data_IF_138519176863
#
_entry.id   IF_138519176863
#
_cell.length_a   1.000
_cell.length_b   1.000
_cell.length_c   1.000
_cell.angle_alpha   90.00
_cell.angle_beta   90.00
_cell.angle_gamma   90.00
#
_symmetry.space_group_name_H-M   'P 1'
#
loop_
_entity.id
_entity.type
_entity.pdbx_description
1 polymer ?
#
# COMPACT_ATOMS: atom_id res chain seq x y z
N UNK A 1 -9.88 -17.46 -7.50
CA UNK A 1 -9.55 -16.60 -6.56
C UNK A 1 -9.49 -16.15 -5.28
N UNK A 2 -8.18 -16.61 -4.41
CA UNK A 2 -8.58 -16.83 -3.33
C UNK A 2 -8.22 -15.47 -2.18
N UNK A 3 -8.72 -14.46 -1.82
CA UNK A 3 -8.86 -13.53 -1.04
C UNK A 3 -8.86 -13.14 0.98
N UNK A 4 -7.97 -12.87 1.39
CA UNK A 4 -7.55 -12.84 2.89
C UNK A 4 -7.99 -11.76 3.23
N UNK A 5 -8.87 -11.74 4.43
CA UNK A 5 -9.47 -10.51 5.17
C UNK A 5 -8.68 -10.66 6.42
N UNK A 6 -8.78 -8.85 7.10
CA UNK A 6 -7.89 -8.41 7.73
C UNK A 6 -7.43 -9.20 8.92
N UNK A 7 -6.65 -8.79 9.58
CA UNK A 7 -5.26 -8.81 10.61
C UNK A 7 -5.34 -7.77 11.22
N UNK A 8 -5.53 -7.72 12.61
CA UNK A 8 -5.60 -6.74 13.53
C UNK A 8 -4.00 -6.94 13.72
N UNK A 9 -3.96 -4.96 13.87
CA UNK A 9 -2.60 -4.72 14.63
C UNK A 9 -2.57 -4.66 16.27
N UNK A 10 -2.01 -5.10 17.01
CA UNK A 10 -1.81 -4.71 18.20
C UNK A 10 -1.07 -3.68 18.80
N UNK A 11 -1.31 -2.86 19.39
CA UNK A 11 -0.65 -1.44 19.97
C UNK A 11 1.22 -1.54 19.50
N UNK A 12 1.91 -0.95 19.20
CA UNK A 12 3.04 -0.74 19.05
C UNK A 12 3.72 -0.79 20.52
N UNK A 13 4.40 -1.67 20.22
CA UNK A 13 5.72 -1.73 21.73
C UNK A 13 7.05 -0.92 21.37
N UNK A 14 7.78 -0.45 22.20
CA UNK A 14 8.36 0.72 22.40
C UNK A 14 9.52 0.13 21.50
N UNK A 15 10.16 1.66 20.67
CA UNK A 15 11.34 1.09 20.37
C UNK A 15 12.60 -0.11 20.77
N UNK A 16 12.17 -1.38 19.76
CA UNK A 16 13.43 -1.90 19.93
C UNK A 16 12.64 -3.13 19.24
N UNK A 17 12.02 -2.90 17.99
CA UNK A 17 11.73 -4.21 17.34
C UNK A 17 13.12 -4.67 16.38
N UNK A 18 13.90 -5.89 17.13
CA UNK A 18 14.58 -6.89 16.11
C UNK A 18 13.32 -7.66 15.56
N UNK A 19 13.38 -7.20 14.21
CA UNK A 19 12.51 -8.41 13.13
C UNK A 19 13.76 -9.54 12.94
N UNK A 20 13.09 -10.78 14.33
CA UNK A 20 13.83 -11.83 13.98
C UNK A 20 13.12 -12.93 12.71
N UNK A 21 13.77 -12.42 11.66
CA UNK A 21 13.29 -13.52 10.70
C UNK A 21 13.55 -14.88 10.92
N UNK A 22 12.63 -15.61 10.89
CA UNK A 22 12.60 -17.14 10.77
C UNK A 22 13.36 -17.20 10.04
N UNK A 23 14.87 -17.72 9.95
CA UNK A 23 15.49 -18.17 8.78
C UNK A 23 14.96 -19.40 7.95
N UNK A 24 13.71 -19.51 7.95
CA UNK A 24 12.75 -20.51 6.67
C UNK A 24 11.56 -19.64 5.88
N UNK A 25 11.87 -18.12 6.17
CA UNK A 25 10.81 -17.18 5.24
C UNK A 25 11.74 -17.45 3.61
N UNK A 26 10.82 -18.35 2.96
CA UNK A 26 11.47 -18.06 1.15
C UNK A 26 10.94 -16.99 1.20
N UNK A 27 12.64 -16.46 0.37
CA UNK A 27 13.20 -15.20 0.26
C UNK A 27 12.01 -14.80 -1.20
N UNK A 28 11.40 -13.43 -0.88
CA UNK A 28 10.15 -13.31 -2.22
C UNK A 28 11.26 -12.84 -3.28
N UNK A 29 10.76 -13.89 -4.40
CA UNK A 29 11.56 -13.05 -5.59
C UNK A 29 11.77 -11.64 -6.17
N UNK A 30 10.93 -10.74 -6.39
CA UNK A 30 10.68 -9.73 -6.58
C UNK A 30 10.07 -8.55 -6.01
N UNK A 31 9.90 -7.78 -5.56
CA UNK A 31 8.56 -6.69 -5.05
C UNK A 31 8.38 -5.40 -5.69
N UNK A 32 7.39 -4.78 -5.45
CA UNK A 32 7.32 -3.47 -6.38
C UNK A 32 5.85 -2.76 -5.53
N UNK A 33 6.20 -1.70 -4.94
CA UNK A 33 6.02 -0.74 -4.40
C UNK A 33 4.98 0.45 -5.02
N UNK A 34 3.53 0.51 -5.46
CA UNK A 34 2.80 0.95 -5.82
C UNK A 34 2.62 2.57 -5.18
N UNK A 35 2.92 4.19 -5.12
CA UNK A 35 2.17 4.74 -4.40
C UNK A 35 1.72 5.93 -5.09
N UNK A 36 0.19 6.18 -5.41
CA UNK A 36 -0.25 7.51 -6.07
C UNK A 36 0.29 8.45 -4.96
N UNK A 37 0.60 9.80 -5.43
CA UNK A 37 0.98 10.89 -4.98
C UNK A 37 0.15 12.11 -5.23
N UNK A 38 -0.48 12.98 -4.46
CA UNK A 38 -1.01 14.13 -4.19
C UNK A 38 -0.80 15.11 -3.24
N UNK A 39 -0.36 16.00 -3.38
CA UNK A 39 -0.02 17.12 -2.54
C UNK A 39 0.98 16.37 -1.23
N UNK A 40 2.06 15.99 -1.68
CA UNK A 40 2.74 14.95 -0.40
C UNK A 40 3.65 15.32 -0.27
N UNK A 41 4.39 16.75 -0.61
CA UNK A 41 5.54 16.97 -0.87
C UNK A 41 6.65 16.45 0.83
N UNK A 42 5.74 17.06 1.34
CA UNK A 42 6.29 16.50 3.22
C UNK A 42 6.73 15.22 3.67
N UNK A 43 5.74 14.09 3.21
CA UNK A 43 5.60 12.80 3.95
C UNK A 43 6.41 12.20 2.60
N UNK A 44 6.47 12.12 1.23
CA UNK A 44 7.55 11.46 0.62
C UNK A 44 8.94 11.20 1.07
N UNK A 45 9.94 11.73 1.91
CA UNK A 45 11.08 11.60 1.80
C UNK A 45 11.11 10.24 3.28
N UNK A 46 9.79 10.80 4.41
CA UNK A 46 9.84 10.17 5.52
C UNK A 46 9.46 8.48 4.85
N UNK A 47 8.37 8.79 3.90
CA UNK A 47 7.97 7.38 3.41
C UNK A 47 9.35 6.38 2.22
N UNK A 48 10.22 6.98 1.67
CA UNK A 48 10.99 6.57 1.48
C UNK A 48 12.10 6.09 2.23
N UNK A 49 12.78 6.77 3.41
CA UNK A 49 13.33 6.41 4.33
C UNK A 49 13.11 5.15 5.20
N UNK A 50 11.40 5.43 5.47
CA UNK A 50 11.02 3.88 6.41
C UNK A 50 10.59 2.74 5.46
N UNK A 51 10.45 3.22 3.80
CA UNK A 51 10.41 1.35 3.04
C UNK A 51 11.66 0.72 2.78
N UNK A 52 12.66 1.55 2.56
CA UNK A 52 14.30 1.22 2.11
C UNK A 52 14.34 -0.49 3.27
N UNK A 53 14.62 0.05 4.68
CA UNK A 53 14.91 -1.41 5.51
C UNK A 53 14.17 -1.94 5.10
N UNK A 54 12.89 -1.79 5.15
CA UNK A 54 11.42 -3.53 5.04
C UNK A 54 12.09 -3.80 3.56
N UNK A 55 12.18 -3.20 2.49
CA UNK A 55 12.57 -3.80 1.37
C UNK A 55 13.57 -4.54 0.89
N UNK A 56 14.40 -4.02 1.77
CA UNK A 56 16.17 -4.97 1.79
C UNK A 56 15.93 -5.84 2.81
N UNK A 57 15.55 -5.97 3.69
CA UNK A 57 15.23 -6.84 4.29
C UNK A 57 14.49 -8.18 3.55
N UNK A 58 13.54 -7.70 2.88
CA UNK A 58 12.76 -8.82 2.44
C UNK A 58 13.20 -9.37 1.06
N UNK A 59 14.14 -8.38 -0.08
CA UNK A 59 14.57 -9.31 -1.76
C UNK A 59 15.39 -8.24 -1.68
N UNK A 60 16.15 -9.09 -2.31
CA UNK A 60 17.24 -8.12 -3.00
C UNK A 60 16.93 -7.46 -4.61
N UNK A 61 15.58 -7.83 -5.27
CA UNK A 61 15.05 -6.99 -6.23
C UNK A 61 13.88 -6.67 -5.90
N UNK A 62 13.65 -4.97 -5.53
CA UNK A 62 12.48 -4.27 -5.30
C UNK A 62 12.34 -2.92 -6.42
N UNK A 63 11.35 -2.67 -6.48
CA UNK A 63 11.32 -1.03 -6.49
C UNK A 63 9.71 -0.24 -6.10
N UNK A 64 10.29 1.15 -5.72
CA UNK A 64 9.16 1.87 -5.41
C UNK A 64 8.35 2.75 -7.05
N UNK A 65 7.58 2.57 -7.27
CA UNK A 65 6.99 3.35 -8.37
C UNK A 65 5.80 4.57 -7.61
N UNK A 66 6.09 5.51 -7.45
CA UNK A 66 5.58 6.94 -7.41
C UNK A 66 5.01 7.50 -8.28
N UNK A 67 3.45 7.63 -8.13
CA UNK A 67 2.80 8.07 -9.42
C UNK A 67 1.97 9.27 -9.11
N UNK A 68 2.63 11.03 -9.27
CA UNK A 68 2.13 12.42 -9.41
C UNK A 68 0.98 12.38 -9.90
N UNK A 69 -0.11 12.77 -9.34
CA UNK A 69 -1.41 12.65 -9.60
C UNK A 69 -1.63 14.00 -9.84
N UNK A 70 -1.08 14.85 -10.90
CA UNK A 70 -0.86 16.20 -10.76
C UNK A 70 -1.07 17.09 -9.53
N UNK A 71 -0.13 16.90 -9.17
CA UNK A 71 0.00 18.06 -7.63
C UNK A 71 0.17 19.12 -7.88
N UNK A 72 -0.57 20.19 -6.82
CA UNK A 72 -0.01 21.72 -7.16
C UNK A 72 1.22 22.12 -6.08
N UNK A 73 1.76 21.67 -5.31
CA UNK A 73 2.78 21.55 -4.56
C UNK A 73 3.83 20.88 -5.07
N UNK A 74 5.06 20.94 -4.83
CA UNK A 74 6.16 20.08 -5.07
C UNK A 74 6.86 18.89 -4.85
N UNK A 75 5.62 18.42 -4.58
CA UNK A 75 5.64 16.45 -4.58
C UNK A 75 5.92 15.97 -5.78
N UNK A 76 6.34 16.62 -7.41
CA UNK A 76 6.90 16.37 -7.98
C UNK A 76 8.25 16.68 -8.12
N UNK A 77 9.00 17.45 -7.96
CA UNK A 77 10.29 18.21 -7.39
C UNK A 77 10.98 17.06 -6.60
N UNK A 78 10.45 16.50 -5.38
CA UNK A 78 10.70 15.82 -4.45
C UNK A 78 10.95 14.35 -5.13
N UNK A 79 9.77 13.78 -5.68
CA UNK A 79 9.76 12.57 -6.71
C UNK A 79 11.43 12.82 -7.67
N UNK A 80 11.41 13.69 -8.31
CA UNK A 80 12.56 13.58 -9.22
C UNK A 80 13.72 13.67 -8.09
N UNK A 81 13.42 14.41 -7.23
CA UNK A 81 15.21 14.31 -6.16
C UNK A 81 15.30 12.54 -5.75
N UNK A 82 14.39 11.80 -5.07
CA UNK A 82 13.92 10.75 -4.82
C UNK A 82 14.77 9.65 -5.84
N UNK A 83 14.03 10.09 -6.89
CA UNK A 83 14.27 8.90 -8.21
C UNK A 83 15.80 9.02 -8.31
N UNK A 84 16.58 10.08 -8.72
CA UNK A 84 18.41 10.97 -8.53
C UNK A 84 18.86 10.35 -7.53
N UNK A 85 18.17 10.37 -6.36
CA UNK A 85 19.23 9.68 -4.91
C UNK A 85 19.07 8.17 -4.84
N UNK A 86 17.85 7.78 -5.67
CA UNK A 86 17.56 6.04 -5.37
C UNK A 86 17.39 5.16 -6.37
N UNK A 87 17.87 4.31 -6.75
CA UNK A 87 17.92 3.85 -8.27
C UNK A 87 16.94 2.61 -8.32
N UNK A 88 16.54 2.41 -7.13
CA UNK A 88 15.06 1.78 -6.98
C UNK A 88 14.24 2.58 -6.83
N UNK A 89 13.51 4.02 -6.95
CA UNK A 89 12.82 4.76 -6.53
C UNK A 89 12.38 5.37 -7.93
N UNK A 90 11.14 5.23 -8.83
CA UNK A 90 11.05 5.59 -10.09
C UNK A 90 9.90 6.42 -9.86
N UNK A 91 9.95 7.49 -10.73
CA UNK A 91 8.42 8.68 -10.94
C UNK A 91 7.87 8.26 -12.26
N UNK A 92 6.62 8.60 -11.97
CA UNK A 92 5.68 8.86 -13.03
C UNK A 92 4.79 10.25 -12.83
N UNK A 93 4.81 10.78 -13.62
CA UNK A 93 4.12 12.14 -13.51
C UNK A 93 3.18 12.46 -14.21
N UNK A 94 1.96 12.05 -13.81
CA UNK A 94 0.67 12.48 -14.87
C UNK A 94 0.20 13.77 -14.83
N UNK A 95 -0.13 13.91 -16.49
CA UNK A 95 -0.34 15.39 -16.98
C UNK A 95 -1.52 16.36 -16.01
N UNK A 96 -2.65 15.47 -15.26
CA UNK A 96 -3.41 16.21 -14.21
C UNK A 96 -3.60 15.50 -13.64
N UNK A 97 -4.26 15.76 -12.52
CA UNK A 97 -5.24 15.43 -11.54
C UNK A 97 -6.56 14.07 -11.97
N UNK A 98 -5.89 13.15 -12.20
CA UNK A 98 -7.36 11.76 -12.77
C UNK A 98 -8.03 11.12 -11.81
N UNK A 99 -7.52 11.57 -10.26
CA UNK A 99 -7.87 10.59 -9.26
C UNK A 99 -7.01 9.95 -8.91
N UNK A 100 -7.14 9.36 -7.59
CA UNK A 100 -5.94 8.39 -6.65
C UNK A 100 -6.07 6.87 -7.50
N UNK A 101 -7.33 6.10 -8.00
CA UNK A 101 -7.52 4.99 -8.67
C UNK A 101 -6.84 4.72 -10.32
N UNK A 102 -6.88 6.08 -10.63
CA UNK A 102 -6.39 6.42 -12.07
C UNK A 102 -4.98 6.14 -11.90
N UNK A 103 -3.92 7.27 -11.20
CA UNK A 103 -2.59 6.77 -10.34
C UNK A 103 -2.23 5.16 -10.36
N UNK A 104 -2.99 5.26 -9.09
CA UNK A 104 -2.46 3.73 -8.62
C UNK A 104 -2.28 2.45 -10.44
N UNK A 105 -3.61 2.52 -11.14
CA UNK A 105 -3.89 1.69 -12.57
C UNK A 105 -2.62 2.24 -12.94
N UNK A 106 -2.27 3.36 -13.08
CA UNK A 106 -0.97 3.89 -14.24
C UNK A 106 0.29 3.07 -13.15
N UNK A 107 0.55 3.01 -12.07
CA UNK A 107 1.22 2.08 -11.52
C UNK A 107 1.94 0.75 -11.52
N UNK A 108 0.96 0.35 -11.20
CA UNK A 108 0.02 -0.95 -11.33
C UNK A 108 0.66 -1.64 -12.92
N UNK A 109 0.60 -1.03 -13.78
CA UNK A 109 0.46 -1.44 -15.35
C UNK A 109 2.10 -0.52 -15.75
N UNK A 110 3.27 -0.21 -14.58
CA UNK A 110 4.26 -0.20 -14.86
C UNK A 110 5.07 -1.06 -14.07
N UNK A 111 5.14 -1.56 -13.11
CA UNK A 111 5.39 -3.01 -12.27
C UNK A 111 6.12 -3.52 -13.11
N UNK A 112 7.36 -4.41 -12.61
CA UNK A 112 8.48 -4.68 -12.99
C UNK A 112 8.68 -6.02 -12.28
N UNK A 113 8.27 -5.89 -11.26
CA UNK A 113 8.54 -7.40 -10.16
C UNK A 113 7.33 -8.66 -9.77
N UNK A 114 7.87 -9.72 -9.41
CA UNK A 114 6.22 -10.47 -8.99
C UNK A 114 5.22 -10.40 -8.40
N UNK A 115 5.48 -9.69 -7.16
CA UNK A 115 4.50 -8.91 -6.19
C UNK A 115 4.68 -7.27 -6.43
N UNK A 116 3.19 -7.34 -6.68
CA UNK A 116 2.49 -5.51 -6.35
C UNK A 116 2.37 -5.13 -4.94
N UNK A 117 2.95 -4.32 -4.17
CA UNK A 117 1.85 -3.94 -2.96
C UNK A 117 1.99 -2.50 -3.73
N UNK A 118 0.32 -1.87 -3.05
CA UNK A 118 0.15 -0.54 -3.29
C UNK A 118 -0.46 -0.10 -1.81
N UNK A 119 0.08 0.66 -1.67
CA UNK A 119 0.09 2.15 -0.64
C UNK A 119 -0.24 3.21 -1.21
N UNK A 120 -0.83 3.89 0.37
CA UNK A 120 -0.38 5.68 0.28
C UNK A 120 0.59 6.21 0.78
N UNK A 121 0.30 7.32 0.30
CA UNK A 121 1.32 8.32 0.77
C UNK A 121 1.66 9.03 2.50
N UNK A 122 0.14 8.89 2.94
CA UNK A 122 0.20 9.71 4.04
C UNK A 122 0.94 8.81 5.68
N UNK A 123 1.19 7.61 5.11
CA UNK A 123 2.28 7.10 6.35
C UNK A 123 0.45 6.42 7.33
N UNK A 124 -0.30 6.30 7.01
CA UNK A 124 -1.53 5.74 8.01
C UNK A 124 -1.48 4.10 7.85
N UNK A 125 -1.15 3.88 6.89
CA UNK A 125 -0.54 2.45 7.18
C UNK A 125 1.14 2.38 7.43
N UNK A 126 1.82 2.27 7.89
CA UNK A 126 3.27 1.47 8.04
C UNK A 126 3.67 1.02 7.13
N UNK A 127 4.96 1.11 6.35
CA UNK A 127 5.68 0.37 5.48
C UNK A 127 5.72 -1.54 6.31
N UNK A 128 5.80 -1.10 7.39
CA UNK A 128 6.51 -2.61 8.68
C UNK A 128 5.34 -3.45 8.80
N UNK A 129 4.09 -3.40 7.98
CA UNK A 129 2.88 -4.36 7.28
C UNK A 129 3.53 -5.21 6.47
N UNK A 130 4.01 -4.51 5.48
CA UNK A 130 4.23 -5.30 4.39
C UNK A 130 4.80 -6.65 4.39
N UNK A 131 5.66 -7.35 5.50
CA UNK A 131 6.17 -8.71 5.35
C UNK A 131 5.27 -9.31 5.85
N UNK A 132 4.23 -8.76 6.40
CA UNK A 132 2.81 -9.97 7.10
C UNK A 132 2.27 -10.59 6.04
N UNK A 133 2.08 -9.05 5.06
CA UNK A 133 1.12 -8.94 4.11
C UNK A 133 1.43 -10.03 3.26
N UNK A 134 2.64 -10.10 2.52
CA UNK A 134 3.77 -11.35 2.22
C UNK A 134 3.13 -12.26 2.71
N UNK A 135 3.51 -13.13 3.87
CA UNK A 135 3.23 -14.28 4.34
C UNK A 135 1.84 -14.54 3.90
N UNK A 136 1.18 -14.05 4.44
CA UNK A 136 -0.40 -14.09 4.08
C UNK A 136 0.06 -14.37 2.32
N UNK A 137 0.03 -13.48 1.63
CA UNK A 137 0.21 -14.45 0.25
C UNK A 137 0.63 -15.64 -0.49
N UNK A 138 1.69 -16.11 0.64
CA UNK A 138 2.59 -17.51 0.20
C UNK A 138 1.81 -18.36 1.04
N UNK A 139 0.71 -18.09 1.93
CA UNK A 139 -0.51 -19.14 2.28
C UNK A 139 -0.96 -19.53 0.84
N UNK A 140 -1.06 -19.08 -0.12
CA UNK A 140 -1.92 -19.68 -1.72
C UNK A 140 -2.91 -18.34 -2.00
N UNK A 141 -3.17 -17.22 -1.00
CA UNK A 141 -4.13 -16.29 -1.30
C UNK A 141 -3.35 -15.65 -2.81
N UNK A 142 -4.29 -14.94 -3.53
CA UNK A 142 -4.08 -14.30 -4.77
C UNK A 142 -3.75 -12.74 -4.80
N UNK A 143 -4.85 -12.27 -3.44
CA UNK A 143 -5.03 -10.71 -2.82
C UNK A 143 -5.09 -10.67 -1.29
N UNK A 144 -4.54 -9.92 -0.90
CA UNK A 144 -4.20 -9.08 0.46
C UNK A 144 -4.39 -8.45 0.89
N UNK A 145 -5.47 -7.73 1.48
CA UNK A 145 -5.53 -6.37 2.22
C UNK A 145 -5.13 -6.36 3.70
N UNK A 146 -4.63 -5.24 3.85
CA UNK A 146 -4.55 -4.65 4.99
C UNK A 146 -5.59 -4.23 5.59
N UNK A 147 -5.98 -4.44 6.87
CA UNK A 147 -7.04 -3.16 7.09
C UNK A 147 -6.42 -2.72 8.65
N UNK A 148 -6.46 -1.43 9.13
CA UNK A 148 -6.09 -1.12 10.51
C UNK A 148 -7.28 -1.48 11.31
N UNK A 149 -6.32 -1.83 12.28
CA UNK A 149 -7.37 -2.22 13.50
C UNK A 149 -7.57 -1.30 14.21
N UNK A 150 -9.10 -0.73 14.53
CA UNK A 150 -9.79 -0.10 15.63
C UNK A 150 -9.63 1.59 15.35
N UNK A 151 -9.68 1.91 14.10
CA UNK A 151 -9.99 3.41 14.33
C UNK A 151 -11.80 3.72 14.70
N UNK A 152 -11.74 3.86 16.15
CA UNK A 152 -13.32 4.45 16.83
C UNK A 152 -13.45 5.46 16.57
N UNK A 153 -14.03 5.40 14.88
CA UNK A 153 -14.77 6.37 14.67
C UNK A 153 -15.90 6.93 15.69
N UNK A 154 -16.06 8.26 15.97
CA UNK A 154 -17.45 8.32 16.93
C UNK A 154 -18.62 7.86 16.77
N UNK A 155 -19.52 7.24 17.59
CA UNK A 155 -20.38 6.24 17.61
C UNK A 155 -21.34 7.09 16.69
N UNK A 156 -21.71 8.49 16.33
CA UNK A 156 -22.39 9.25 15.38
C UNK A 156 -21.99 8.94 13.87
N UNK A 157 -20.40 8.77 13.39
CA UNK A 157 -20.08 8.62 12.14
C UNK A 157 -20.25 7.01 12.03
N UNK A 158 -20.34 5.95 13.19
CA UNK A 158 -20.70 4.79 12.60
C UNK A 158 -22.37 4.13 12.80
N UNK A 159 -22.81 5.17 12.70
CA UNK A 159 -24.34 5.21 12.72
C UNK A 159 -24.84 5.22 11.49
N UNK A 160 -23.89 6.57 10.61
CA UNK A 160 -24.25 7.20 9.50
C UNK A 160 -23.68 6.36 8.27
N UNK A 161 -22.81 5.17 8.83
CA UNK A 161 -22.12 4.49 8.20
C UNK A 161 -22.66 3.35 8.01
N UNK A 162 -23.45 2.75 9.13
CA UNK A 162 -24.50 1.48 8.82
C UNK A 162 -25.42 2.05 8.35
N UNK A 163 -26.34 2.91 8.46
CA UNK A 163 -27.63 3.78 7.76
C UNK A 163 -26.67 3.35 6.12
N UNK A 164 -25.97 3.83 5.46
CA UNK A 164 -25.89 4.01 4.17
C UNK A 164 -25.18 2.82 3.47
N UNK A 165 -24.45 1.82 4.75
CA UNK A 165 -24.34 0.05 3.94
C UNK A 165 -25.40 -0.63 3.82
N UNK A 166 -26.65 -0.35 4.97
CA UNK A 166 -28.30 -0.95 4.64
C UNK A 166 -28.57 -0.25 3.16
N UNK A 167 -28.93 0.84 3.13
CA UNK A 167 -29.06 1.57 2.24
C UNK A 167 -28.37 0.83 0.16
N UNK A 168 -27.09 0.73 0.63
CA UNK A 168 -26.73 0.12 -0.55
C UNK A 168 -27.07 -1.30 -0.83
N UNK A 169 -27.01 -1.95 0.55
CA UNK A 169 -26.98 -3.38 0.80
C UNK A 169 -28.91 -3.56 -0.30
N UNK A 170 -29.51 -3.01 0.59
CA UNK A 170 -30.90 -2.63 -0.47
C UNK A 170 -31.01 -2.43 -1.60
N UNK A 171 -30.22 -1.39 -2.16
CA UNK A 171 -30.36 -1.34 -3.40
C UNK A 171 -29.54 -1.67 -4.54
N UNK A 172 -28.26 -2.03 -4.13
CA UNK A 172 -27.44 -3.52 -5.24
C UNK A 172 -27.27 -4.40 -5.37
N UNK A 173 -27.98 -5.27 -3.88
CA UNK A 173 -27.93 -7.07 -3.56
C UNK A 173 -26.07 -7.10 -3.71
N UNK A 174 -25.42 -6.08 -3.17
CA UNK A 174 -23.56 -6.99 -2.98
C UNK A 174 -23.50 -6.84 -1.38
N UNK A 175 -22.90 -7.86 -1.05
CA UNK A 175 -22.59 -8.11 -0.20
C UNK A 175 -20.66 -8.03 0.89
N UNK A 176 -20.27 -6.71 -0.71
CA UNK A 176 -19.10 -6.67 -0.72
C UNK A 176 -18.63 -4.85 -0.71
N UNK A 177 -19.66 -4.29 1.04
CA UNK A 177 -19.15 -2.97 0.81
C UNK A 177 -18.17 -3.37 2.07
N UNK A 178 -17.45 -3.40 2.04
CA UNK A 178 -15.93 -4.06 3.62
C UNK A 178 -15.38 -2.94 2.94
N UNK A 179 -14.49 -2.11 3.81
CA UNK A 179 -13.29 -1.25 3.89
C UNK A 179 -12.47 -1.67 2.90
N UNK A 180 -11.95 -0.89 1.93
CA UNK A 180 -10.75 -0.74 0.92
C UNK A 180 -9.93 -0.11 1.86
N UNK A 181 -8.91 -0.32 2.80
CA UNK A 181 -8.26 0.55 2.97
C UNK A 181 -6.79 0.23 2.41
N UNK A 182 -6.58 0.94 2.46
CA UNK A 182 -5.49 1.12 1.60
C UNK A 182 -4.19 0.92 0.81
N UNK A 183 -4.20 -0.71 1.26
CA UNK A 183 -2.87 -1.41 1.34
C UNK A 183 -2.79 -2.86 0.68
N UNK A 184 -2.63 -3.18 -0.32
CA UNK A 184 -3.43 -4.49 -1.17
C UNK A 184 -2.08 -4.82 -1.53
N UNK A 185 -1.88 -6.09 -1.85
CA UNK A 185 -0.67 -6.90 -2.26
C UNK A 185 -1.14 -7.79 -3.36
N UNK A 186 -0.65 -8.01 -4.55
CA UNK A 186 -1.30 -8.95 -5.44
C UNK A 186 -0.21 -9.30 -6.22
N UNK A 187 0.11 -10.51 -6.49
CA UNK A 187 0.75 -11.16 -7.76
C UNK A 187 0.00 -10.83 -8.88
N UNK A 188 0.78 -10.21 -9.60
CA UNK A 188 0.18 -10.12 -11.38
C UNK A 188 0.18 -11.70 -12.23
N UNK A 189 -0.87 -11.80 -12.75
CA UNK A 189 -1.08 -13.23 -13.22
C UNK A 189 -0.20 -13.17 -14.39
N UNK A 190 0.49 -14.34 -14.86
CA UNK A 190 1.26 -14.43 -16.05
C UNK A 190 -0.06 -14.46 -17.31
N UNK A 191 0.72 -14.16 -18.19
CA UNK A 191 -0.13 -13.73 -19.59
C UNK A 191 -0.06 -14.75 -19.85
#
# INVERSE_FOLDING_TARGET
>A
MRIAGTFGVTDPAPADIRIEMDARSKKVPSLSVVVPVYNSEATLPLLVKRLHPVLTALTAEYELVLVNDGSRDKSWEVVQQLAGEHAWVRGINLMRNYGQHNALLCGIRSVRHAITVTMDDDLQHPPEEIPQMIEELERGFDVVYGAPEGQQHGLLRNLASELTKLALKKSMGAATARHVSACDCCRPRPP
#
